data_IF_846997342967
#
_entry.id   IF_846997342967
#
_cell.length_a   1.000
_cell.length_b   1.000
_cell.length_c   1.000
_cell.angle_alpha   90.00
_cell.angle_beta   90.00
_cell.angle_gamma   90.00
#
_symmetry.space_group_name_H-M   'P 1'
#
loop_
_entity.id
_entity.type
_entity.pdbx_description
1 polymer ?
#
# COMPACT_ATOMS: atom_id res chain seq x y z
N UNK A 1 -33.62 31.10 -19.57
CA UNK A 1 -32.20 30.44 -18.46
C UNK A 1 -32.82 29.45 -18.22
N UNK A 2 -32.37 27.80 -18.88
CA UNK A 2 -32.84 27.12 -18.28
C UNK A 2 -32.59 27.08 -16.62
N UNK A 3 -32.92 26.39 -15.37
CA UNK A 3 -32.48 26.57 -14.29
C UNK A 3 -32.24 25.38 -14.37
N UNK A 4 -30.43 25.17 -14.13
CA UNK A 4 -29.91 23.59 -13.85
C UNK A 4 -30.71 23.40 -12.19
N UNK A 5 -31.23 22.21 -12.35
CA UNK A 5 -31.62 21.02 -11.30
C UNK A 5 -30.15 20.51 -11.25
N UNK A 6 -29.32 21.06 -9.96
CA UNK A 6 -28.04 20.91 -9.65
C UNK A 6 -28.38 19.22 -8.56
N UNK A 7 -29.68 19.30 -7.70
CA UNK A 7 -29.87 18.10 -7.21
C UNK A 7 -29.80 16.91 -8.24
N UNK A 8 -30.52 17.04 -9.09
CA UNK A 8 -30.42 15.84 -10.54
C UNK A 8 -28.74 15.45 -10.59
N UNK A 9 -27.90 16.37 -10.65
CA UNK A 9 -26.54 15.74 -10.74
C UNK A 9 -25.98 15.64 -9.99
N UNK A 10 -26.08 15.74 -8.27
CA UNK A 10 -25.72 15.77 -7.06
C UNK A 10 -24.80 13.89 -6.99
N UNK A 11 -25.14 13.28 -7.13
CA UNK A 11 -24.72 11.86 -6.85
C UNK A 11 -23.29 11.92 -8.15
N UNK A 12 -23.78 12.64 -9.18
CA UNK A 12 -22.36 12.32 -10.49
C UNK A 12 -21.51 13.29 -10.20
N UNK A 13 -21.75 14.53 -9.44
CA UNK A 13 -20.92 15.79 -9.02
C UNK A 13 -19.65 14.94 -7.81
N UNK A 14 -20.50 14.40 -6.89
CA UNK A 14 -19.86 13.39 -6.05
C UNK A 14 -19.05 12.64 -6.16
N UNK A 15 -19.28 11.46 -6.90
CA UNK A 15 -18.35 11.28 -7.88
C UNK A 15 -17.31 11.09 -8.49
N UNK A 16 -17.46 11.98 -9.16
CA UNK A 16 -16.28 12.79 -10.05
C UNK A 16 -15.47 13.55 -8.68
N UNK A 17 -15.92 14.13 -7.79
CA UNK A 17 -14.91 14.90 -6.40
C UNK A 17 -14.35 13.73 -5.95
N UNK A 18 -15.13 12.54 -5.80
CA UNK A 18 -13.99 11.64 -4.97
C UNK A 18 -13.05 11.07 -6.00
N UNK A 19 -13.01 10.71 -7.50
CA UNK A 19 -12.26 10.19 -8.41
C UNK A 19 -10.99 11.32 -8.39
N UNK A 20 -11.25 12.69 -8.67
CA UNK A 20 -10.22 13.85 -7.91
C UNK A 20 -9.51 13.60 -7.18
N UNK A 21 -10.17 13.59 -6.09
CA UNK A 21 -9.26 13.70 -4.72
C UNK A 21 -8.31 12.03 -4.70
N UNK A 22 -9.11 11.05 -5.23
CA UNK A 22 -8.28 10.09 -5.51
C UNK A 22 -7.23 9.98 -6.29
N UNK A 23 -7.14 10.19 -7.29
CA UNK A 23 -5.92 11.16 -8.04
C UNK A 23 -5.12 11.89 -7.50
N UNK A 24 -5.52 12.78 -7.22
CA UNK A 24 -4.87 14.07 -6.04
C UNK A 24 -3.93 13.57 -5.34
N UNK A 25 -4.68 12.54 -4.37
CA UNK A 25 -3.89 11.62 -3.50
C UNK A 25 -3.18 10.82 -4.10
N UNK A 26 -3.13 9.81 -4.79
CA UNK A 26 -1.96 9.08 -5.87
C UNK A 26 -1.13 10.01 -6.16
N UNK A 27 -1.42 11.15 -6.97
CA UNK A 27 -0.28 11.89 -7.38
C UNK A 27 0.70 12.77 -6.56
N UNK A 28 0.23 12.88 -5.50
CA UNK A 28 0.97 13.63 -4.38
C UNK A 28 1.86 12.65 -3.45
N UNK A 29 1.41 11.38 -3.83
CA UNK A 29 2.10 10.61 -3.28
C UNK A 29 3.34 9.44 -4.16
N UNK A 30 3.20 9.91 -5.53
CA UNK A 30 3.96 9.20 -6.23
C UNK A 30 4.68 10.55 -6.65
N UNK A 31 4.96 11.21 -5.78
CA UNK A 31 5.82 12.48 -6.72
C UNK A 31 7.26 11.57 -5.56
N UNK A 32 7.55 11.34 -4.50
CA UNK A 32 9.26 10.97 -4.41
C UNK A 32 9.37 9.40 -5.34
N UNK A 33 8.48 8.95 -5.82
CA UNK A 33 8.94 7.41 -6.88
C UNK A 33 10.06 7.33 -7.41
N UNK A 34 10.94 8.57 -7.78
CA UNK A 34 11.85 8.70 -8.59
C UNK A 34 13.03 8.07 -7.76
N UNK A 35 12.64 8.28 -6.07
CA UNK A 35 13.61 7.88 -5.78
C UNK A 35 13.47 6.30 -5.14
N UNK A 36 12.22 5.87 -5.65
CA UNK A 36 12.07 4.89 -5.21
C UNK A 36 13.11 3.70 -5.85
N UNK A 37 13.14 3.83 -7.39
CA UNK A 37 14.02 2.97 -8.29
C UNK A 37 14.95 3.66 -9.10
N UNK A 38 16.11 3.67 -8.29
CA UNK A 38 17.17 4.35 -8.81
C UNK A 38 18.32 3.76 -9.39
N UNK A 39 18.67 3.40 -10.08
CA UNK A 39 20.44 3.26 -10.80
C UNK A 39 21.35 2.16 -9.97
N UNK A 40 21.02 2.23 -9.11
CA UNK A 40 21.69 1.53 -7.83
C UNK A 40 20.42 0.41 -7.30
N UNK A 41 19.44 0.08 -7.35
CA UNK A 41 18.28 -0.21 -7.06
C UNK A 41 17.12 -0.05 -6.23
N UNK A 42 16.24 -0.53 -5.93
CA UNK A 42 15.03 -0.24 -5.32
C UNK A 42 15.55 0.39 -3.76
N UNK A 43 15.08 1.43 -3.34
CA UNK A 43 15.00 2.31 -1.86
C UNK A 43 13.65 2.12 -1.01
N UNK A 44 13.22 1.05 0.10
CA UNK A 44 12.20 1.18 0.48
C UNK A 44 12.22 2.90 1.72
N UNK A 45 13.07 3.27 1.52
CA UNK A 45 13.43 4.99 2.52
C UNK A 45 13.13 3.98 3.83
N UNK A 46 14.16 4.58 4.74
CA UNK A 46 14.20 4.45 6.23
C UNK A 46 14.20 3.15 6.94
N UNK A 47 13.82 2.40 7.93
CA UNK A 47 14.67 1.60 8.57
C UNK A 47 13.24 0.60 8.34
N UNK A 48 12.10 0.58 8.71
CA UNK A 48 10.94 0.08 9.15
C UNK A 48 10.44 -0.56 7.49
N UNK A 49 10.29 -0.29 6.90
CA UNK A 49 10.04 -0.67 5.32
C UNK A 49 10.68 -1.65 5.22
N UNK A 50 12.30 -1.97 5.51
CA UNK A 50 13.14 -3.54 5.22
C UNK A 50 12.52 -4.05 6.02
N UNK A 51 12.05 -3.80 7.26
CA UNK A 51 11.74 -5.18 8.23
C UNK A 51 10.20 -5.64 8.00
N UNK A 52 9.20 -4.66 7.39
CA UNK A 52 8.27 -5.38 6.42
C UNK A 52 8.62 -6.05 4.90
N UNK A 53 9.31 -5.56 4.37
CA UNK A 53 9.80 -6.43 3.49
C UNK A 53 10.57 -7.88 3.85
N UNK A 54 11.43 -7.91 5.15
CA UNK A 54 11.97 -8.96 5.03
C UNK A 54 10.59 -10.33 5.73
N UNK A 55 9.90 -9.74 6.44
CA UNK A 55 8.25 -10.57 6.58
C UNK A 55 7.90 -10.67 5.25
N UNK A 56 7.57 -9.93 4.41
CA UNK A 56 7.17 -10.28 3.45
C UNK A 56 7.45 -11.50 2.27
N UNK A 57 8.83 -11.11 2.23
CA UNK A 57 9.70 -12.40 1.87
C UNK A 57 9.33 -13.57 2.20
N UNK A 58 9.39 -13.79 3.15
CA UNK A 58 8.79 -15.20 4.60
C UNK A 58 7.48 -15.46 3.94
N UNK A 59 6.77 -14.36 3.93
CA UNK A 59 5.33 -14.72 4.15
C UNK A 59 4.95 -15.30 2.22
N UNK A 60 5.64 -14.65 1.32
CA UNK A 60 5.30 -14.61 -0.02
C UNK A 60 6.00 -16.69 -0.36
N UNK A 61 7.43 -16.62 0.60
CA UNK A 61 7.80 -18.25 0.49
C UNK A 61 6.67 -19.53 0.84
N UNK A 62 5.77 -18.66 2.40
CA UNK A 62 5.24 -19.53 2.98
C UNK A 62 3.76 -19.44 2.97
N UNK A 63 3.28 -18.48 1.81
CA UNK A 63 2.30 -18.45 2.05
C UNK A 63 0.97 -19.10 1.68
N UNK A 64 -0.59 -19.05 2.65
CA UNK A 64 -0.54 -17.14 3.41
C UNK A 64 -0.09 -17.32 4.89
N UNK A 65 0.57 -18.25 5.35
CA UNK A 65 1.85 -18.04 6.44
C UNK A 65 2.22 -16.88 6.62
N UNK A 66 1.75 -16.06 8.20
CA UNK A 66 2.62 -15.71 8.56
C UNK A 66 3.66 -15.97 9.76
N UNK A 67 4.73 -15.18 9.91
CA UNK A 67 5.76 -15.75 10.90
C UNK A 67 5.65 -14.34 12.31
N UNK A 68 5.64 -14.86 13.36
CA UNK A 68 5.25 -14.39 14.76
C UNK A 68 6.87 -14.49 15.57
N UNK A 69 7.73 -14.95 15.14
CA UNK A 69 8.88 -15.01 15.76
C UNK A 69 10.18 -14.67 14.83
N UNK A 70 11.08 -14.12 14.72
CA UNK A 70 12.00 -13.73 13.88
C UNK A 70 13.07 -14.40 14.56
N UNK A 71 14.20 -15.30 14.36
CA UNK A 71 15.44 -16.09 14.74
C UNK A 71 16.87 -14.67 14.60
N UNK A 72 16.66 -13.87 13.36
CA UNK A 72 17.25 -13.59 12.63
C UNK A 72 17.48 -12.02 13.18
N UNK A 73 16.58 -11.60 14.00
CA UNK A 73 16.78 -10.09 14.81
C UNK A 73 17.51 -10.64 16.14
N UNK A 74 17.83 -9.41 16.99
CA UNK A 74 18.12 -9.63 18.40
C UNK A 74 18.93 -10.73 18.85
N UNK A 75 19.71 -10.79 18.18
CA UNK A 75 20.96 -11.91 18.25
C UNK A 75 21.50 -11.88 19.92
N UNK A 76 21.57 -12.81 20.22
CA UNK A 76 21.84 -14.55 20.12
C UNK A 76 20.21 -15.02 19.80
N UNK A 77 18.94 -13.87 20.71
CA UNK A 77 17.66 -14.75 21.39
C UNK A 77 16.36 -14.74 20.06
N UNK A 78 16.64 -14.09 18.94
CA UNK A 78 15.63 -13.77 18.26
C UNK A 78 14.45 -12.49 19.35
N UNK A 79 13.78 -12.29 18.17
CA UNK A 79 12.42 -11.07 18.68
C UNK A 79 11.30 -12.05 17.98
N UNK A 80 10.05 -11.75 19.42
CA UNK A 80 8.47 -11.55 18.58
C UNK A 80 8.47 -10.76 17.93
N UNK A 81 7.79 -11.05 16.63
CA UNK A 81 6.49 -9.88 15.77
C UNK A 81 5.44 -9.66 16.67
N UNK A 82 5.44 -8.59 16.72
CA UNK A 82 3.94 -7.89 17.66
C UNK A 82 3.54 -6.90 16.57
N UNK A 83 4.38 -6.66 15.33
CA UNK A 83 3.25 -6.20 14.09
C UNK A 83 2.27 -7.30 13.49
N UNK A 84 1.06 -6.64 13.36
CA UNK A 84 0.05 -7.13 12.83
C UNK A 84 0.29 -7.65 11.14
N UNK A 85 -0.21 -8.92 10.67
CA UNK A 85 0.34 -9.62 9.79
C UNK A 85 -0.40 -9.25 8.26
N UNK A 86 -1.98 -8.48 8.44
CA UNK A 86 -2.29 -7.75 7.25
C UNK A 86 -1.95 -7.18 6.43
N UNK A 87 -0.98 -6.29 6.94
CA UNK A 87 -0.14 -5.19 5.64
C UNK A 87 0.64 -6.55 4.77
N UNK A 88 1.43 -7.06 5.26
CA UNK A 88 2.00 -7.71 4.77
C UNK A 88 1.44 -9.18 3.75
N UNK A 89 -0.04 -9.65 4.82
CA UNK A 89 -0.51 -10.40 3.61
C UNK A 89 -0.89 -9.73 2.72
N UNK A 90 -1.35 -8.77 2.72
CA UNK A 90 -2.02 -7.65 1.69
C UNK A 90 -0.68 -7.28 0.72
N UNK A 91 0.43 -7.31 0.84
CA UNK A 91 1.41 -6.61 -0.12
C UNK A 91 1.87 -8.70 -0.65
N UNK A 92 1.79 -9.40 -0.31
CA UNK A 92 2.44 -10.96 -0.26
C UNK A 92 1.09 -11.67 -1.36
N UNK A 93 -0.24 -11.32 -1.20
CA UNK A 93 -1.15 -11.15 -2.26
C UNK A 93 -1.13 -10.50 -3.55
N UNK A 94 -0.59 -9.29 -3.29
CA UNK A 94 -0.44 -8.10 -4.77
C UNK A 94 1.12 -9.00 -5.27
N UNK A 95 2.00 -9.39 -4.45
CA UNK A 95 2.77 -9.87 -5.21
C UNK A 95 2.76 -10.79 -5.89
N UNK A 96 2.44 -12.02 -5.58
CA UNK A 96 1.44 -13.34 -5.92
C UNK A 96 0.61 -12.84 -7.45
N UNK A 97 -0.49 -11.93 -7.33
CA UNK A 97 -1.24 -11.43 -8.31
C UNK A 97 -0.78 -11.20 -9.80
N UNK A 98 0.69 -10.21 -9.62
CA UNK A 98 1.27 -9.82 -9.82
C UNK A 98 2.47 -10.18 -10.54
N UNK A 99 2.61 -12.06 -10.24
CA UNK A 99 4.20 -12.39 -10.45
C UNK A 99 5.11 -12.22 -10.17
N UNK A 100 5.53 -11.22 -8.67
CA UNK A 100 6.09 -10.80 -8.41
C UNK A 100 6.98 -11.75 -7.67
N UNK A 101 8.18 -12.09 -8.43
CA UNK A 101 9.27 -13.42 -8.05
C UNK A 101 10.57 -12.87 -7.57
N UNK A 102 11.10 -11.76 -7.97
CA UNK A 102 12.78 -10.81 -7.79
C UNK A 102 12.43 -10.31 -6.59
N UNK A 103 13.35 -10.05 -5.70
CA UNK A 103 13.74 -9.11 -4.81
C UNK A 103 13.14 -7.83 -5.67
N UNK A 104 13.48 -6.88 -6.52
CA UNK A 104 13.49 -5.55 -6.50
C UNK A 104 12.19 -5.53 -7.45
N UNK A 105 11.42 -6.46 -7.64
CA UNK A 105 9.83 -7.04 -8.30
C UNK A 105 8.83 -5.90 -6.92
N UNK A 106 9.12 -7.80 -6.28
CA UNK A 106 8.60 -7.36 -4.40
C UNK A 106 8.55 -6.15 -3.94
N UNK A 107 9.98 -5.61 -3.91
CA UNK A 107 10.23 -4.05 -3.38
C UNK A 107 9.19 -3.20 -3.94
N UNK A 108 9.14 -3.75 -5.37
CA UNK A 108 8.26 -2.27 -5.98
C UNK A 108 6.78 -2.36 -5.66
N UNK A 109 6.30 -3.98 -5.58
CA UNK A 109 4.89 -3.93 -5.09
C UNK A 109 4.84 -3.44 -4.02
N UNK A 110 5.35 -3.50 -2.72
CA UNK A 110 5.42 -3.13 -1.92
C UNK A 110 5.56 -1.84 -1.50
N UNK A 111 6.23 -0.57 -2.20
CA UNK A 111 6.36 0.62 -2.28
C UNK A 111 5.32 1.28 -2.62
N UNK A 112 4.23 0.57 -3.56
CA UNK A 112 2.71 0.76 -4.44
C UNK A 112 1.93 0.98 -3.42
N UNK A 113 1.76 -0.18 -2.57
CA UNK A 113 1.25 -0.59 -1.49
C UNK A 113 0.53 0.51 -0.53
N UNK A 114 1.35 1.59 0.09
CA UNK A 114 0.72 2.40 0.56
C UNK A 114 0.18 3.55 0.34
N UNK A 115 0.48 4.41 -1.22
CA UNK A 115 0.10 5.13 -2.23
C UNK A 115 -1.52 4.42 -2.52
N UNK A 116 -1.82 3.03 -2.54
CA UNK A 116 -3.16 2.79 -3.14
C UNK A 116 -4.20 2.78 -2.23
N UNK A 117 -3.24 2.38 -0.97
CA UNK A 117 -4.25 1.89 0.29
C UNK A 117 -4.78 3.67 0.98
N UNK A 118 -4.32 4.88 0.60
CA UNK A 118 -4.32 5.50 0.70
C UNK A 118 -5.59 6.37 0.00
N UNK A 119 -5.49 5.69 -1.58
CA UNK A 119 -6.43 6.63 -2.49
C UNK A 119 -7.75 5.48 -2.04
N UNK A 120 -7.92 4.19 -1.66
CA UNK A 120 -8.91 3.61 -1.00
C UNK A 120 -9.08 4.29 0.22
N UNK A 121 -8.65 4.79 0.83
CA UNK A 121 -9.15 6.10 2.21
C UNK A 121 -10.07 6.64 1.84
N UNK A 122 -9.73 7.79 0.56
CA UNK A 122 -11.20 8.59 -0.07
C UNK A 122 -12.62 8.19 -0.03
N UNK A 123 -12.56 7.37 -0.56
CA UNK A 123 -14.42 6.79 -0.84
C UNK A 123 -14.78 6.50 0.68
N UNK A 124 -14.02 5.71 1.70
CA UNK A 124 -13.92 4.99 2.65
C UNK A 124 -14.11 6.87 3.66
N UNK A 125 -13.69 7.33 3.79
CA UNK A 125 -14.03 8.64 4.58
C UNK A 125 -15.06 9.48 4.16
N UNK A 126 -15.38 9.41 3.12
CA UNK A 126 -16.48 10.21 2.31
C UNK A 126 -17.55 9.51 3.13
N UNK A 127 -17.65 7.95 2.94
CA UNK A 127 -18.72 6.88 3.55
C UNK A 127 -19.35 6.99 4.90
N UNK A 128 -17.60 7.19 5.87
CA UNK A 128 -17.73 7.88 7.03
C UNK A 128 -18.60 9.00 7.22
N UNK A 129 -18.36 10.05 6.60
CA UNK A 129 -18.88 11.18 6.69
C UNK A 129 -20.00 11.27 6.85
N UNK A 130 -20.78 10.84 5.60
CA UNK A 130 -22.15 11.05 4.79
C UNK A 130 -23.27 10.71 6.05
N UNK A 131 -22.75 9.70 6.72
CA UNK A 131 -23.76 9.13 7.65
C UNK A 131 -24.15 10.23 8.76
#
# INVERSE_FOLDING_TARGET
MAQMDIKKYQPYLIIGLIVILALLTLWTRGIPADGLVTDEGVNLLGNDPWYNLRQVEQTLANFPAYAWFDAMTLYPTGDVIYWGPLFIEIISALCLLAGAATRPEIMLVASWVPPLMAVVMVPVVYLLARK
#
